data_IF_607920766938
#
_entry.id   IF_607920766938
#
_cell.length_a   1.000
_cell.length_b   1.000
_cell.length_c   1.000
_cell.angle_alpha   90.00
_cell.angle_beta   90.00
_cell.angle_gamma   90.00
#
_symmetry.space_group_name_H-M   'P 1'
#
loop_
_entity.id
_entity.type
_entity.pdbx_description
1 polymer ?
2 water ?
#
# COMPACT_ATOMS: atom_id res chain seq x y z
N UNK A 11 13.17 8.19 -1.78
CA UNK A 11 12.49 6.93 -1.91
C UNK A 11 11.36 6.82 -0.88
N UNK A 12 11.62 7.32 0.34
CA UNK A 12 10.63 7.22 1.39
C UNK A 12 9.37 8.01 1.11
N UNK A 13 9.51 9.16 0.44
CA UNK A 13 8.36 10.02 0.18
C UNK A 13 7.55 9.57 -1.02
N UNK A 14 7.98 8.53 -1.73
CA UNK A 14 7.21 8.03 -2.86
C UNK A 14 5.90 7.43 -2.35
N UNK A 15 4.78 7.96 -2.83
CA UNK A 15 3.48 7.43 -2.46
C UNK A 15 3.06 6.33 -3.42
N UNK A 16 2.27 5.39 -2.92
CA UNK A 16 1.87 4.22 -3.68
C UNK A 16 0.35 4.14 -3.76
N UNK A 17 -0.13 3.38 -4.74
CA UNK A 17 -1.55 3.20 -4.97
C UNK A 17 -1.83 1.71 -5.14
N UNK A 18 -2.94 1.26 -4.56
CA UNK A 18 -3.33 -0.14 -4.67
C UNK A 18 -3.84 -0.43 -6.07
N UNK A 19 -3.31 -1.49 -6.68
CA UNK A 19 -3.79 -1.94 -7.97
C UNK A 19 -4.96 -2.90 -7.85
N UNK A 20 -5.13 -3.53 -6.69
CA UNK A 20 -6.18 -4.51 -6.49
C UNK A 20 -6.81 -4.30 -5.12
N UNK A 21 -8.03 -4.82 -4.96
CA UNK A 21 -8.65 -4.86 -3.64
C UNK A 21 -7.92 -5.88 -2.77
N UNK A 22 -7.98 -5.68 -1.45
CA UNK A 22 -7.41 -6.65 -0.53
C UNK A 22 -8.19 -6.64 0.78
N UNK A 23 -8.59 -7.81 1.25
CA UNK A 23 -9.31 -7.95 2.51
C UNK A 23 -8.40 -8.65 3.51
N UNK A 24 -7.94 -7.91 4.52
CA UNK A 24 -7.04 -8.46 5.51
C UNK A 24 -7.76 -9.46 6.40
N UNK A 25 -7.00 -10.39 6.96
CA UNK A 25 -7.53 -11.40 7.87
C UNK A 25 -6.92 -11.33 9.26
N UNK A 26 -6.06 -10.35 9.53
CA UNK A 26 -5.52 -10.13 10.87
C UNK A 26 -5.48 -8.64 11.16
N UNK A 27 -5.54 -8.31 12.45
CA UNK A 27 -5.59 -6.91 12.85
C UNK A 27 -4.38 -6.13 12.33
N UNK A 28 -3.24 -6.79 12.18
CA UNK A 28 -2.00 -6.12 11.84
C UNK A 28 -1.94 -5.67 10.39
N UNK A 29 -2.85 -6.14 9.55
CA UNK A 29 -2.82 -5.86 8.12
C UNK A 29 -3.96 -4.92 7.74
N UNK A 30 -3.73 -4.14 6.70
CA UNK A 30 -4.73 -3.20 6.22
C UNK A 30 -5.57 -3.83 5.12
N UNK A 31 -6.87 -3.54 5.14
CA UNK A 31 -7.77 -3.83 4.04
C UNK A 31 -7.89 -2.58 3.18
N UNK A 32 -7.99 -2.77 1.86
CA UNK A 32 -8.09 -1.59 1.00
C UNK A 32 -8.73 -1.95 -0.33
N UNK A 33 -9.14 -0.90 -1.04
CA UNK A 33 -9.70 -1.00 -2.38
C UNK A 33 -8.65 -0.58 -3.40
N UNK A 34 -8.73 -1.17 -4.59
CA UNK A 34 -8.01 -0.64 -5.73
C UNK A 34 -8.20 0.87 -5.82
N UNK A 35 -7.10 1.57 -6.08
CA UNK A 35 -7.12 3.01 -6.21
C UNK A 35 -6.83 3.80 -4.95
N UNK A 36 -6.83 3.17 -3.78
CA UNK A 36 -6.50 3.83 -2.53
C UNK A 36 -4.99 4.00 -2.41
N UNK A 37 -4.58 5.11 -1.80
CA UNK A 37 -3.19 5.51 -1.80
C UNK A 37 -2.58 5.33 -0.42
N UNK A 38 -1.26 5.18 -0.41
CA UNK A 38 -0.55 4.86 0.81
C UNK A 38 0.78 5.60 0.90
N UNK A 39 1.12 5.96 2.13
CA UNK A 39 2.47 6.35 2.50
C UNK A 39 3.13 5.12 3.12
N UNK A 40 4.33 4.80 2.67
CA UNK A 40 5.04 3.62 3.14
C UNK A 40 5.88 4.00 4.35
N UNK A 41 5.66 3.31 5.47
CA UNK A 41 6.36 3.61 6.71
C UNK A 41 7.61 2.77 6.89
N UNK A 42 7.57 1.51 6.46
CA UNK A 42 8.72 0.64 6.55
C UNK A 42 8.61 -0.41 5.45
N UNK A 43 9.67 -0.54 4.65
CA UNK A 43 9.74 -1.54 3.60
C UNK A 43 11.01 -2.37 3.73
N UNK A 44 11.52 -2.50 4.96
CA UNK A 44 12.77 -3.19 5.24
C UNK A 44 12.54 -4.48 6.02
N UNK A 45 11.41 -5.15 5.79
CA UNK A 45 11.13 -6.42 6.44
C UNK A 45 10.54 -7.43 5.47
N UNK A 46 10.75 -7.25 4.17
CA UNK A 46 10.33 -8.24 3.20
C UNK A 46 9.22 -7.82 2.26
N UNK A 47 8.41 -8.79 1.83
CA UNK A 47 7.36 -8.55 0.85
C UNK A 47 6.15 -7.83 1.45
N UNK A 48 6.15 -7.58 2.75
CA UNK A 48 5.06 -6.88 3.42
C UNK A 48 5.61 -5.56 3.94
N UNK A 49 4.99 -4.46 3.53
CA UNK A 49 5.41 -3.14 3.96
C UNK A 49 4.46 -2.61 5.02
N UNK A 50 5.00 -1.91 6.01
CA UNK A 50 4.17 -1.11 6.90
C UNK A 50 3.79 0.17 6.19
N UNK A 51 2.50 0.47 6.16
CA UNK A 51 2.00 1.59 5.39
C UNK A 51 0.96 2.34 6.20
N UNK A 52 0.74 3.60 5.82
CA UNK A 52 -0.36 4.40 6.32
C UNK A 52 -1.36 4.61 5.19
N UNK A 53 -2.63 4.27 5.44
CA UNK A 53 -3.67 4.55 4.47
C UNK A 53 -3.92 6.05 4.41
N UNK A 54 -3.83 6.62 3.21
CA UNK A 54 -4.12 8.04 3.04
C UNK A 54 -5.62 8.34 2.98
N UNK A 55 -6.47 7.32 3.14
CA UNK A 55 -7.91 7.51 3.27
C UNK A 55 -8.35 7.53 4.73
N UNK A 56 -7.91 6.55 5.51
CA UNK A 56 -8.36 6.40 6.88
C UNK A 56 -7.32 6.86 7.90
N UNK A 57 -6.05 6.92 7.52
CA UNK A 57 -4.99 7.17 8.46
C UNK A 57 -4.55 5.96 9.25
N UNK A 58 -5.18 4.81 9.05
CA UNK A 58 -4.77 3.60 9.75
C UNK A 58 -3.40 3.15 9.26
N UNK A 59 -2.64 2.53 10.16
CA UNK A 59 -1.33 1.99 9.84
C UNK A 59 -1.36 0.48 10.00
N UNK A 60 -0.65 -0.20 9.11
CA UNK A 60 -0.58 -1.65 9.14
C UNK A 60 0.22 -2.13 7.96
N UNK A 61 0.34 -3.45 7.85
CA UNK A 61 1.12 -4.05 6.78
C UNK A 61 0.25 -4.29 5.55
N UNK A 62 0.87 -4.11 4.39
CA UNK A 62 0.21 -4.38 3.12
C UNK A 62 1.12 -5.26 2.27
N UNK A 63 0.56 -6.09 1.38
CA UNK A 63 1.39 -6.86 0.44
C UNK A 63 1.91 -5.94 -0.66
N UNK A 64 3.24 -5.84 -0.78
CA UNK A 64 3.82 -4.84 -1.67
C UNK A 64 3.48 -5.10 -3.13
N UNK A 65 3.23 -6.35 -3.50
CA UNK A 65 2.88 -6.66 -4.88
C UNK A 65 1.49 -6.17 -5.25
N UNK A 66 0.74 -5.64 -4.29
CA UNK A 66 -0.58 -5.09 -4.56
C UNK A 66 -0.57 -3.60 -4.82
N UNK A 67 0.58 -2.94 -4.66
CA UNK A 67 0.67 -1.49 -4.82
C UNK A 67 1.75 -1.15 -5.84
N UNK A 68 1.67 0.08 -6.35
CA UNK A 68 2.62 0.60 -7.33
C UNK A 68 2.75 2.09 -7.09
N UNK A 69 3.85 2.70 -7.54
CA UNK A 69 4.01 4.15 -7.37
C UNK A 69 2.88 4.91 -8.04
N UNK A 70 2.37 5.93 -7.35
CA UNK A 70 1.23 6.69 -7.86
C UNK A 70 1.55 7.30 -9.22
N UNK A 71 2.76 7.81 -9.39
CA UNK A 71 3.11 8.50 -10.62
C UNK A 71 3.16 7.56 -11.82
N UNK A 72 3.36 6.27 -11.59
CA UNK A 72 3.47 5.31 -12.68
C UNK A 72 2.14 5.05 -13.37
N UNK A 73 1.02 5.51 -12.80
CA UNK A 73 -0.27 5.30 -13.44
C UNK A 73 -0.38 6.13 -14.71
N UNK A 74 -0.19 7.45 -14.59
CA UNK A 74 -0.28 8.31 -15.77
C UNK A 74 0.78 7.95 -16.80
N UNK A 75 1.91 7.40 -16.36
CA UNK A 75 3.00 7.03 -17.25
C UNK A 75 2.82 5.65 -17.87
N UNK A 76 1.69 5.00 -17.63
CA UNK A 76 1.45 3.67 -18.16
C UNK A 76 1.42 3.69 -19.68
N UNK A 77 2.00 2.67 -20.29
CA UNK A 77 1.99 2.53 -21.74
C UNK A 77 0.66 1.96 -22.20
#
# INVERSE_FOLDING_TARGET
NFVLEGDIHMTGVTLFVALYDYEAITEDDLSFHKGEKFQILNSSEGDWWEARSLTTGETGYIPSNYVAPVDSILEHHHHHH
#
